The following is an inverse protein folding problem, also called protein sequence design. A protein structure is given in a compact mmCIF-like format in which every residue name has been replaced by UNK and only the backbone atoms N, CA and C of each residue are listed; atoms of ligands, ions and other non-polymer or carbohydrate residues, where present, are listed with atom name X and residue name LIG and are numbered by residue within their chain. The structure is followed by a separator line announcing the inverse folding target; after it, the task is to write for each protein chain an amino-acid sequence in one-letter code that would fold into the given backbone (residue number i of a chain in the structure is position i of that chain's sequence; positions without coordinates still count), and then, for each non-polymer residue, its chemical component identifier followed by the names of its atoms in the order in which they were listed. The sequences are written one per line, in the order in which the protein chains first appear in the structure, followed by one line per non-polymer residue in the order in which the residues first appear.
data_IF_293267461679
#
_entry.id   IF_293267461679
#
_cell.length_a   1.000
_cell.length_b   1.000
_cell.length_c   1.000
_cell.angle_alpha   90.00
_cell.angle_beta   90.00
_cell.angle_gamma   90.00
#
_symmetry.space_group_name_H-M   'P 1'
#
loop_
_entity.id
_entity.type
_entity.pdbx_description
1 polymer ?
#
# COMPACT_ATOMS: atom_id res chain seq x y z
N UNK A 1 28.50 -6.22 -17.11
CA UNK A 1 26.98 -6.07 -17.29
C UNK A 1 26.44 -4.48 -17.80
N UNK A 2 27.52 -4.11 -17.54
CA UNK A 2 27.36 -2.84 -18.23
C UNK A 2 27.70 -2.39 -19.67
N UNK A 3 28.87 -3.03 -19.90
CA UNK A 3 29.56 -3.18 -21.14
C UNK A 3 28.92 -3.70 -22.40
N UNK A 4 28.38 -5.05 -21.95
CA UNK A 4 27.51 -5.68 -22.33
C UNK A 4 26.19 -5.23 -22.68
N UNK A 5 25.61 -3.98 -22.19
CA UNK A 5 24.22 -3.41 -22.31
C UNK A 5 24.75 -2.04 -23.10
N UNK A 6 25.97 -1.76 -23.08
CA UNK A 6 26.63 -0.87 -24.25
C UNK A 6 26.61 -1.03 -25.36
N UNK A 7 26.95 -2.22 -25.99
CA UNK A 7 27.43 -2.96 -27.29
C UNK A 7 29.47 -1.98 -26.94
N UNK A 8 29.45 -1.87 -26.40
CA UNK A 8 31.37 -1.57 -26.34
C UNK A 8 31.64 -1.24 -24.92
N UNK A 9 33.60 -1.38 -25.27
CA UNK A 9 33.79 -0.88 -23.40
C UNK A 9 32.99 0.51 -22.64
N UNK A 10 32.90 0.40 -21.33
CA UNK A 10 32.50 0.97 -20.61
C UNK A 10 33.91 1.84 -20.29
N UNK A 11 33.95 2.98 -20.49
CA UNK A 11 34.79 3.84 -19.97
C UNK A 11 35.06 4.10 -18.34
N UNK A 12 36.29 4.32 -17.70
CA UNK A 12 36.38 4.36 -16.11
C UNK A 12 35.53 5.43 -15.84
N UNK A 13 34.63 5.95 -16.73
CA UNK A 13 33.58 6.85 -15.93
C UNK A 13 32.13 6.34 -15.91
N UNK A 14 31.89 5.99 -16.79
CA UNK A 14 30.27 5.01 -16.83
C UNK A 14 30.74 4.06 -15.72
N UNK A 15 32.14 3.21 -15.58
CA UNK A 15 31.70 2.40 -14.71
C UNK A 15 31.62 3.06 -13.41
N UNK A 16 32.12 4.27 -12.84
CA UNK A 16 32.54 4.75 -11.56
C UNK A 16 30.84 5.30 -11.06
N UNK A 17 30.02 6.13 -12.45
CA UNK A 17 29.15 6.29 -11.96
C UNK A 17 27.58 5.43 -11.59
N UNK A 18 28.15 4.20 -12.57
CA UNK A 18 27.48 2.83 -12.50
C UNK A 18 27.73 2.23 -10.99
N UNK A 19 28.75 2.51 -10.40
CA UNK A 19 29.29 2.29 -9.42
C UNK A 19 28.70 2.68 -7.96
N UNK A 20 28.70 3.80 -8.29
CA UNK A 20 27.95 4.99 -7.28
C UNK A 20 26.44 4.74 -7.60
N UNK A 21 25.69 4.79 -8.81
CA UNK A 21 24.39 4.85 -8.69
C UNK A 21 23.89 3.26 -8.01
N UNK A 22 24.83 2.04 -7.74
CA UNK A 22 24.45 0.75 -7.19
C UNK A 22 24.36 1.21 -5.46
N UNK A 23 25.18 1.78 -5.33
CA UNK A 23 25.92 2.50 -3.78
C UNK A 23 24.25 3.27 -3.41
N UNK A 24 24.09 4.12 -4.05
CA UNK A 24 22.92 5.22 -3.44
C UNK A 24 21.80 4.11 -3.29
N UNK A 25 21.61 3.10 -4.60
CA UNK A 25 20.63 1.97 -4.29
C UNK A 25 20.40 1.71 -2.86
N UNK A 26 21.30 1.21 -2.37
CA UNK A 26 21.97 -0.27 -1.44
C UNK A 26 21.74 1.05 -0.15
N UNK A 27 22.52 2.05 -0.40
CA UNK A 27 21.87 3.07 1.16
C UNK A 27 20.34 3.83 1.42
N UNK A 28 19.72 4.13 -0.28
CA UNK A 28 18.40 3.97 -0.02
C UNK A 28 17.54 2.73 0.61
N UNK A 29 17.99 1.43 0.23
CA UNK A 29 17.29 0.07 0.85
C UNK A 29 17.76 0.08 2.29
N UNK A 30 18.96 0.39 2.54
CA UNK A 30 19.19 0.19 3.56
C UNK A 30 18.54 1.07 4.60
N UNK A 31 18.11 2.48 4.57
CA UNK A 31 17.62 3.37 5.02
C UNK A 31 16.30 2.65 5.37
N UNK A 32 15.59 2.13 4.07
CA UNK A 32 14.06 1.90 4.34
C UNK A 32 14.07 1.15 5.33
N UNK A 33 14.99 -0.34 5.05
CA UNK A 33 14.97 -1.20 6.29
C UNK A 33 15.90 -1.25 7.97
N UNK A 34 16.18 0.14 7.74
CA UNK A 34 16.48 0.08 9.03
C UNK A 34 14.83 0.66 9.73
N UNK A 35 14.80 2.04 8.73
CA UNK A 35 13.26 2.08 9.18
C UNK A 35 12.04 1.69 10.05
N UNK A 36 11.76 0.59 9.04
CA UNK A 36 10.93 -0.27 9.38
C UNK A 36 11.00 -1.41 10.72
N UNK A 37 12.52 -1.67 10.39
CA UNK A 37 12.65 -2.85 12.06
C UNK A 37 12.87 -1.80 12.66
N UNK A 38 13.05 -0.69 12.99
CA UNK A 38 12.49 0.46 14.28
C UNK A 38 11.28 0.59 14.17
N UNK A 39 10.49 0.45 13.22
CA UNK A 39 8.82 0.71 13.77
C UNK A 39 8.44 -1.17 13.91
N UNK A 40 9.00 -1.98 14.09
CA UNK A 40 8.69 -3.35 14.35
C UNK A 40 8.96 -3.64 15.32
N UNK A 41 10.40 -2.76 16.10
CA UNK A 41 10.51 -2.35 17.70
C UNK A 41 9.86 -1.66 18.32
N UNK A 42 9.30 -0.86 18.05
CA UNK A 42 8.49 -0.12 18.72
C UNK A 42 6.99 -0.57 18.11
N UNK A 43 6.42 -1.54 17.84
CA UNK A 43 5.18 -2.21 18.05
C UNK A 43 5.56 -3.18 19.24
N UNK A 44 6.43 -3.86 19.74
CA UNK A 44 6.51 -4.77 21.09
C UNK A 44 6.11 -3.65 22.17
N UNK A 45 6.33 -2.69 22.00
CA UNK A 45 5.64 -1.35 23.24
C UNK A 45 4.42 -0.61 22.94
N UNK A 46 4.07 -0.39 21.68
CA UNK A 46 2.53 -0.29 20.92
C UNK A 46 2.20 -0.94 20.04
N UNK A 47 1.93 -2.05 21.08
CA UNK A 47 1.21 -3.23 20.19
C UNK A 47 -0.32 -2.47 18.81
N UNK A 48 -0.70 -1.87 19.63
CA UNK A 48 -1.80 -1.27 18.60
C UNK A 48 -1.56 -0.34 17.81
N UNK A 49 -0.64 0.06 17.35
CA UNK A 49 0.28 1.02 16.90
C UNK A 49 0.55 2.16 17.06
N UNK A 50 0.75 3.02 16.06
CA UNK A 50 1.01 4.12 16.21
C UNK A 50 1.28 5.51 15.12
N UNK A 51 1.07 6.51 15.18
CA UNK A 51 1.37 7.80 13.76
C UNK A 51 2.21 7.70 13.69
N UNK A 52 2.17 7.72 11.91
CA UNK A 52 3.81 8.04 11.62
C UNK A 52 4.00 9.03 11.96
N UNK A 53 5.58 9.34 12.11
CA UNK A 53 6.00 10.47 12.24
C UNK A 53 6.25 11.35 11.36
N UNK A 54 6.22 12.76 11.57
CA UNK A 54 6.58 13.22 10.34
C UNK A 54 7.99 13.55 9.91
N UNK A 55 7.86 12.84 8.34
CA UNK A 55 9.27 13.22 8.00
C UNK A 55 9.87 14.72 7.86
N UNK A 56 10.96 14.80 8.51
CA UNK A 56 11.92 16.22 7.63
C UNK A 56 12.03 16.38 6.96
N UNK A 57 12.39 14.80 6.36
CA UNK A 57 12.27 15.28 4.45
C UNK A 57 11.61 14.50 3.19
N UNK A 58 10.33 15.22 4.05
CA UNK A 58 9.50 15.11 2.68
C UNK A 58 8.66 13.46 2.35
N UNK A 59 9.26 12.66 3.02
CA UNK A 59 8.89 11.49 2.61
C UNK A 59 6.65 10.97 2.80
N UNK A 60 6.28 11.29 1.43
CA UNK A 60 5.28 10.47 1.98
C UNK A 60 4.96 9.18 1.67
N UNK A 61 3.98 8.34 2.00
CA UNK A 61 3.73 7.24 2.18
C UNK A 61 2.31 6.87 1.21
N UNK A 62 2.34 5.51 0.79
CA UNK A 62 1.18 5.14 0.31
C UNK A 62 0.21 4.09 1.11
N UNK A 63 -0.76 4.31 1.47
CA UNK A 63 -1.65 3.40 1.99
C UNK A 63 -2.05 2.13 1.70
N UNK A 64 -1.55 1.05 2.37
CA UNK A 64 -1.89 -0.30 1.85
C UNK A 64 -3.07 -0.93 1.42
N UNK A 65 -3.88 0.40 1.62
CA UNK A 65 -5.25 -0.33 1.44
C UNK A 65 -5.80 0.47 -0.06
N UNK A 66 -6.18 1.92 0.25
CA UNK A 66 -6.11 2.72 -0.99
C UNK A 66 -5.64 3.08 -1.56
N UNK A 67 -4.49 3.02 -1.17
CA UNK A 67 -3.16 3.66 -2.08
C UNK A 67 -3.24 4.94 -2.15
N UNK A 68 -3.93 6.03 -1.75
CA UNK A 68 -3.53 7.04 -1.23
C UNK A 68 -2.68 7.43 -0.55
N UNK A 69 -2.13 8.62 -1.29
CA UNK A 69 -0.95 9.51 -0.59
C UNK A 69 -1.02 9.90 0.87
N UNK A 70 -0.18 9.57 1.70
CA UNK A 70 0.00 10.11 3.26
C UNK A 70 0.93 11.21 3.22
N UNK A 71 0.38 12.37 3.46
CA UNK A 71 1.04 13.46 3.73
C UNK A 71 1.28 13.53 5.38
N UNK A 72 2.31 13.31 6.12
CA UNK A 72 2.37 13.89 7.59
C UNK A 72 1.95 12.98 8.46
N UNK A 73 1.61 13.60 9.65
CA UNK A 73 1.13 12.21 10.79
C UNK A 73 -0.77 12.27 10.61
N UNK A 74 -0.86 11.82 9.31
CA UNK A 74 -1.79 11.42 8.83
C UNK A 74 -2.05 9.72 8.24
N UNK A 75 -0.90 8.83 9.19
CA UNK A 75 -0.60 7.66 8.67
C UNK A 75 -0.61 7.22 10.26
N UNK A 76 -0.65 5.80 9.53
CA UNK A 76 -0.85 4.79 11.01
C UNK A 76 -0.03 3.73 10.37
N UNK A 77 0.55 3.04 11.44
CA UNK A 77 1.49 1.39 11.42
C UNK A 77 1.17 0.82 12.69
N UNK A 78 0.27 -0.28 11.96
CA UNK A 78 0.58 -1.69 13.24
C UNK A 78 1.28 -2.66 12.76
N UNK A 79 0.79 -3.69 13.34
CA UNK A 79 1.59 -4.96 12.83
C UNK A 79 0.70 -5.53 11.03
N UNK A 80 -0.53 -4.78 10.30
CA UNK A 80 -0.77 -4.69 8.77
C UNK A 80 -0.41 -4.01 8.16
N UNK A 81 0.96 -2.85 8.98
CA UNK A 81 1.59 -2.40 7.91
C UNK A 81 0.73 -0.76 7.83
N UNK A 82 1.44 -0.25 7.09
CA UNK A 82 1.00 1.31 6.37
C UNK A 82 -0.21 1.97 6.46
N UNK A 83 -1.07 2.01 7.09
CA UNK A 83 -2.68 2.86 6.62
C UNK A 83 -2.92 4.22 6.81
N UNK A 84 -3.35 4.55 5.77
CA UNK A 84 -4.15 6.59 5.94
C UNK A 84 -5.33 6.37 7.17
N UNK A 85 -5.38 7.14 7.88
CA UNK A 85 -5.94 7.45 9.35
C UNK A 85 -7.87 7.05 8.79
N UNK A 86 -7.91 7.20 7.51
CA UNK A 86 -9.72 6.59 7.09
C UNK A 86 -9.49 5.06 6.71
N UNK A 87 -8.28 4.65 6.25
CA UNK A 87 -8.27 3.24 6.54
C UNK A 87 -8.15 2.63 7.61
N UNK A 88 -7.43 3.17 8.47
CA UNK A 88 -7.29 2.58 10.09
C UNK A 88 -8.72 2.58 10.66
N UNK A 89 -9.17 3.51 10.44
CA UNK A 89 -10.85 3.81 10.88
C UNK A 89 -11.76 2.77 10.63
N UNK A 90 -11.56 2.13 9.53
CA UNK A 90 -12.68 1.18 9.16
C UNK A 90 -11.64 -0.28 9.51
N UNK A 91 -10.54 -0.48 9.72
CA UNK A 91 -9.98 -1.57 10.57
C UNK A 91 -10.67 -1.65 11.73
N UNK A 92 -10.73 -0.71 12.64
CA UNK A 92 -10.77 -0.29 14.02
C UNK A 92 -12.96 -1.02 14.20
N UNK A 93 -13.38 0.14 13.31
CA UNK A 93 -14.99 -0.48 13.62
C UNK A 93 -15.38 -1.81 13.13
N UNK A 94 -14.15 -2.65 12.68
CA UNK A 94 -14.57 -3.81 11.57
C UNK A 94 -15.24 -3.70 10.46
N UNK A 95 -15.42 -2.62 9.85
CA UNK A 95 -15.35 -2.54 8.25
C UNK A 95 -15.24 -3.16 7.29
N UNK A 96 -13.78 -3.40 7.51
CA UNK A 96 -12.57 -4.12 6.79
C UNK A 96 -11.88 -4.92 8.22
N UNK A 97 -11.78 -6.58 7.95
CA UNK A 97 -10.51 -7.04 8.87
C UNK A 97 -8.83 -6.41 8.49
N UNK A 98 -8.53 -6.25 9.48
CA UNK A 98 -6.83 -5.67 9.18
C UNK A 98 -6.16 -6.67 8.49
N UNK A 99 -6.25 -7.39 8.51
CA UNK A 99 -5.66 -8.37 7.58
C UNK A 99 -5.23 -7.96 5.50
N UNK A 100 -6.29 -7.33 5.31
CA UNK A 100 -6.56 -6.62 4.33
C UNK A 100 -5.67 -6.25 3.56
N UNK A 101 -4.63 -5.12 4.87
CA UNK A 101 -3.78 -4.33 4.65
C UNK A 101 -2.27 -4.83 4.31
N UNK A 102 -2.09 -6.44 4.96
CA UNK A 102 -0.97 -7.05 4.58
C UNK A 102 -1.07 -8.25 3.46
N UNK A 103 -2.43 -8.79 3.80
CA UNK A 103 -2.34 -9.94 2.35
C UNK A 103 -3.42 -9.38 1.18
N UNK A 104 -2.82 -8.84 0.27
CA UNK A 104 -3.48 -8.66 -0.88
C UNK A 104 -3.85 -9.75 -1.99
N UNK A 105 -3.41 -10.36 -1.54
CA UNK A 105 -4.07 -11.89 -1.90
C UNK A 105 -5.70 -11.79 -1.49
N UNK A 106 -6.30 -11.70 -0.37
CA UNK A 106 -7.54 -12.16 0.22
C UNK A 106 -8.36 -11.60 -0.27
N UNK A 107 -8.34 -10.43 -1.08
CA UNK A 107 -9.62 -9.16 -1.51
C UNK A 107 -9.02 -8.70 -2.78
N UNK A 108 -9.73 -7.93 -3.26
CA UNK A 108 -9.89 -7.28 -4.90
C UNK A 108 -10.31 -6.23 -4.78
N UNK A 109 -10.03 -4.97 -5.09
CA UNK A 109 -10.15 -3.69 -4.86
C UNK A 109 -10.96 -3.80 -6.81
N UNK A 110 -11.93 -2.53 -6.86
CA UNK A 110 -12.63 -1.98 -7.91
C UNK A 110 -11.43 -2.20 -9.25
N UNK A 111 -9.97 -2.19 -9.30
CA UNK A 111 -9.18 -1.78 -9.85
C UNK A 111 -8.86 -3.17 -10.69
N UNK A 112 -8.80 -4.37 -9.25
CA UNK A 112 -8.34 -5.59 -9.75
C UNK A 112 -9.66 -6.41 -10.66
N UNK A 113 -10.74 -6.10 -10.22
CA UNK A 113 -11.45 -6.70 -10.64
C UNK A 113 -11.85 -6.10 -12.25
N UNK A 114 -11.74 -4.86 -12.13
CA UNK A 114 -11.56 -4.68 -13.93
C UNK A 114 -10.44 -5.04 -14.43
N UNK A 115 -9.02 -5.31 -14.54
CA UNK A 115 -8.13 -6.06 -14.93
C UNK A 115 -8.67 -7.52 -15.25
N UNK A 116 -9.26 -8.23 -13.95
CA UNK A 116 -9.65 -9.66 -14.14
C UNK A 116 -10.79 -9.89 -14.93
N UNK A 117 -12.02 -9.21 -15.15
CA UNK A 117 -12.81 -9.45 -15.86
C UNK A 117 -13.48 -8.52 -16.95
N UNK A 118 -12.85 -7.24 -16.86
CA UNK A 118 -12.96 -6.15 -18.00
C UNK A 118 -14.26 -5.31 -17.51
N UNK A 119 -14.42 -5.65 -16.23
CA UNK A 119 -15.51 -4.53 -15.54
C UNK A 119 -15.93 -3.38 -15.24
N UNK A 120 -16.43 -2.53 -16.01
CA UNK A 120 -15.87 -1.05 -15.47
C UNK A 120 -17.02 -0.79 -14.32
N UNK A 121 -16.18 0.57 -13.79
CA UNK A 121 -16.37 0.60 -12.08
C UNK A 121 -18.02 1.13 -12.10
N UNK A 122 -18.32 1.36 -13.16
CA UNK A 122 -20.19 1.16 -13.35
C UNK A 122 -20.85 0.12 -13.62
N UNK A 123 -20.49 -0.65 -13.59
CA UNK A 123 -21.02 -1.92 -13.96
C UNK A 123 -20.87 -2.67 -12.76
N UNK A 124 -19.72 -2.60 -11.59
CA UNK A 124 -18.64 -3.03 -10.63
C UNK A 124 -20.39 -2.50 -9.40
N UNK A 125 -20.05 -1.12 -9.86
CA UNK A 125 -21.02 -0.42 -8.73
C UNK A 125 -22.52 -0.79 -8.98
N UNK A 126 -22.92 -1.50 -10.27
CA UNK A 126 -24.19 -1.97 -10.32
C UNK A 126 -24.59 -3.27 -9.66
N UNK A 127 -23.59 -4.19 -9.89
CA UNK A 127 -23.31 -5.52 -9.06
C UNK A 127 -23.45 -5.55 -7.77
N UNK A 128 -22.89 -4.01 -7.18
CA UNK A 128 -22.87 -3.94 -5.64
C UNK A 128 -24.45 -3.63 -5.36
N UNK A 129 -25.02 -2.89 -5.69
CA UNK A 129 -26.44 -2.55 -5.73
C UNK A 129 -27.57 -2.89 -5.98
N UNK A 130 -26.90 -4.32 -6.92
CA UNK A 130 -28.04 -5.71 -6.90
C UNK A 130 -27.61 -6.78 -6.38
N UNK A 131 -26.91 -6.46 -5.44
CA UNK A 131 -26.37 -7.71 -4.35
C UNK A 131 -25.78 -8.87 -4.93
N UNK A 132 -25.05 -9.00 -6.81
CA UNK A 132 -24.22 -10.04 -6.78
C UNK A 132 -23.16 -9.85 -6.61
N UNK A 133 -22.72 -8.46 -6.02
CA UNK A 133 -21.52 -8.68 -5.57
C UNK A 133 -20.94 -7.64 -3.96
N UNK A 134 -20.41 -8.23 -3.43
CA UNK A 134 -20.15 -7.95 -1.95
C UNK A 134 -19.14 -7.04 -1.90
N UNK A 135 -19.82 -6.12 -1.49
CA UNK A 135 -18.54 -4.86 -1.28
C UNK A 135 -18.35 -4.54 0.23
N UNK A 136 -17.39 -4.25 1.33
CA UNK A 136 -16.98 -3.54 2.51
C UNK A 136 -16.44 -2.37 2.40
N UNK A 137 -17.30 -1.03 2.23
CA UNK A 137 -17.40 0.24 2.17
C UNK A 137 -16.92 0.90 2.99
N UNK A 138 -15.69 1.49 2.77
CA UNK A 138 -14.93 2.04 3.64
C UNK A 138 -15.58 3.43 3.11
N UNK A 139 -15.77 4.37 4.37
CA UNK A 139 -16.57 5.81 4.22
C UNK A 139 -15.51 6.72 4.42
N UNK A 140 -14.88 7.50 4.17
CA UNK A 140 -14.73 9.28 4.67
C UNK A 140 -15.50 9.52 5.88
N UNK A 141 -14.77 10.45 6.71
CA UNK A 141 -15.14 11.43 7.46
C UNK A 141 -16.72 12.15 7.43
N UNK A 142 -16.82 12.28 6.05
CA UNK A 142 -17.91 12.98 5.55
C UNK A 142 -19.21 12.43 5.37
N UNK A 143 -18.99 10.99 5.10
CA UNK A 143 -19.77 10.15 5.16
C UNK A 143 -19.72 9.58 3.59
N UNK A 144 -19.12 9.89 2.75
CA UNK A 144 -18.95 9.18 1.02
C UNK A 144 -18.33 7.97 1.07
N UNK A 145 -18.25 7.44 0.08
CA UNK A 145 -17.72 6.58 -0.63
C UNK A 145 -16.04 6.72 -0.56
N UNK A 146 -15.41 6.05 0.22
CA UNK A 146 -13.98 6.34 0.22
C UNK A 146 -12.89 5.87 -0.71
N UNK A 147 -13.45 3.79 -0.76
CA UNK A 147 -12.96 2.86 -1.26
C UNK A 147 -13.60 1.52 -0.94
N UNK A 148 -13.74 0.75 -1.75
CA UNK A 148 -14.61 -0.35 -2.03
C UNK A 148 -13.17 -1.61 -1.82
N UNK A 149 -13.77 -2.62 -0.75
CA UNK A 149 -13.05 -4.02 -0.59
C UNK A 149 -13.67 -4.84 -0.85
N UNK A 150 -13.34 -5.85 -1.73
CA UNK A 150 -13.83 -7.01 -1.96
C UNK A 150 -13.69 -8.65 -1.52
N UNK A 151 -13.72 -8.64 -0.51
CA UNK A 151 -13.27 -9.92 -0.03
C UNK A 151 -13.57 -11.04 -0.40
N UNK A 152 -12.73 -11.95 -0.52
CA UNK A 152 -12.90 -13.18 -1.58
C UNK A 152 -13.84 -14.38 -1.32
N UNK A 153 -13.75 -14.54 0.36
CA UNK A 153 -13.99 -15.50 0.95
C UNK A 153 -15.54 -14.86 1.26
N UNK A 154 -16.08 -13.64 0.54
CA UNK A 154 -17.39 -12.88 0.66
C UNK A 154 -17.80 -13.55 -0.92
N UNK A 155 -17.43 -13.36 -1.78
CA UNK A 155 -17.59 -13.75 -3.39
C UNK A 155 -16.78 -14.56 -3.84
N UNK A 156 -16.78 -16.09 -3.21
CA UNK A 156 -16.15 -17.39 -4.21
C UNK A 156 -16.89 -17.71 -5.77
N UNK A 157 -18.20 -17.31 -5.61
CA UNK A 157 -18.59 -17.29 -6.89
C UNK A 157 -18.15 -16.50 -8.32
N UNK A 158 -16.87 -16.26 -8.45
CA UNK A 158 -17.06 -14.56 -9.20
C UNK A 158 -15.50 -14.99 -9.69
#
# INVERSE_FOLDING_TARGET
MLSKRLGREATDEETFESANALMNLCEALYSVALRLRHWDERLKTEPHGFALPISISGGSYNCGICYATIAGEQGWYDQYGIKCRICQRAVEDGTIPGAVCSDKKSWWSAHDLNRMFGWHHTTIYKKVRTGELKARIIKSSEGANHYYVFLKEENVNI
#
